data_IF_305999729452
#
_entry.id   IF_305999729452
#
_cell.length_a   1.000
_cell.length_b   1.000
_cell.length_c   1.000
_cell.angle_alpha   90.00
_cell.angle_beta   90.00
_cell.angle_gamma   90.00
#
_symmetry.space_group_name_H-M   'P 1'
#
loop_
_entity.id
_entity.type
_entity.pdbx_description
1 polymer ?
#
# COMPACT_ATOMS: atom_id res chain seq x y z
N UNK A 1 -19.50 -6.53 -6.34
CA UNK A 1 -20.00 -8.03 -7.20
C UNK A 1 -19.85 -9.17 -6.20
N UNK A 2 -21.26 -9.49 -6.18
CA UNK A 2 -21.06 -10.75 -5.09
C UNK A 2 -20.34 -11.67 -5.33
N UNK A 3 -19.58 -12.87 -4.72
CA UNK A 3 -18.86 -13.96 -4.94
C UNK A 3 -17.41 -13.79 -5.02
N UNK A 4 -16.84 -12.33 -4.66
CA UNK A 4 -15.01 -12.03 -5.34
C UNK A 4 -14.74 -12.72 -3.78
N UNK A 5 -14.94 -12.77 -2.60
CA UNK A 5 -14.34 -13.08 -1.94
C UNK A 5 -13.31 -15.00 -1.97
N UNK A 6 -14.49 -14.93 -2.26
CA UNK A 6 -14.35 -16.98 -3.28
C UNK A 6 -12.96 -16.62 -4.18
N UNK A 7 -12.46 -15.63 -5.06
CA UNK A 7 -12.28 -15.99 -6.12
C UNK A 7 -10.61 -14.87 -6.15
N UNK A 8 -10.63 -14.26 -4.66
CA UNK A 8 -9.58 -13.33 -4.98
C UNK A 8 -8.78 -13.38 -4.01
N UNK A 9 -7.94 -13.14 -4.30
CA UNK A 9 -6.16 -12.98 -2.94
C UNK A 9 -5.88 -11.35 -3.16
N UNK A 10 -6.57 -10.98 -1.63
CA UNK A 10 -5.37 -9.78 -1.33
C UNK A 10 -4.04 -9.76 -0.95
N UNK A 11 -3.14 -9.39 -1.75
CA UNK A 11 -1.58 -9.18 -0.82
C UNK A 11 -1.70 -7.34 -0.64
N UNK A 12 -0.84 -7.56 0.41
CA UNK A 12 -0.71 -6.34 0.95
C UNK A 12 0.49 -6.02 1.29
N UNK A 13 1.45 -4.97 1.40
CA UNK A 13 2.75 -4.89 1.67
C UNK A 13 2.83 -3.56 2.52
N UNK A 14 3.32 -3.87 3.92
CA UNK A 14 3.78 -2.70 4.64
C UNK A 14 4.86 -1.45 4.54
N UNK A 15 5.02 -1.47 3.15
CA UNK A 15 6.10 -0.69 2.67
C UNK A 15 5.90 0.77 3.00
N UNK A 16 4.66 1.25 2.66
CA UNK A 16 4.20 2.28 2.20
C UNK A 16 3.33 2.63 3.78
N UNK A 17 2.87 1.98 3.97
CA UNK A 17 1.73 2.26 5.49
C UNK A 17 2.24 2.12 6.39
N UNK A 18 3.45 1.79 6.63
CA UNK A 18 4.12 1.84 7.91
C UNK A 18 5.84 2.73 7.75
N UNK A 19 6.30 3.13 6.22
CA UNK A 19 7.22 3.71 6.00
C UNK A 19 8.65 2.68 5.85
N UNK A 20 8.19 1.63 5.95
CA UNK A 20 9.45 0.42 5.67
C UNK A 20 9.76 -0.07 4.63
N UNK A 21 10.33 0.71 3.67
CA UNK A 21 10.38 0.44 2.41
C UNK A 21 11.53 -0.70 1.78
N UNK A 22 12.74 -0.58 2.87
CA UNK A 22 13.62 -1.82 2.79
C UNK A 22 13.16 -2.87 3.62
N UNK A 23 12.08 -3.17 4.59
CA UNK A 23 11.98 -4.29 5.29
C UNK A 23 11.16 -5.20 4.43
N UNK A 24 10.86 -5.56 3.48
CA UNK A 24 10.34 -6.45 2.33
C UNK A 24 9.55 -7.00 3.50
N UNK A 25 8.35 -6.58 4.39
CA UNK A 25 7.42 -7.57 5.06
C UNK A 25 6.29 -6.91 4.05
N UNK A 26 4.94 -8.49 3.87
CA UNK A 26 4.12 -8.08 3.28
C UNK A 26 3.19 -9.48 3.79
N UNK A 27 1.76 -9.46 3.50
CA UNK A 27 0.80 -10.59 3.67
C UNK A 27 -0.09 -10.77 2.63
N UNK A 28 -0.48 -11.94 2.24
CA UNK A 28 -1.21 -12.54 1.03
C UNK A 28 -2.59 -13.15 2.11
N UNK A 29 -3.94 -12.79 1.67
CA UNK A 29 -4.93 -13.42 2.38
C UNK A 29 -6.17 -13.81 1.25
N UNK A 30 -6.62 -15.27 1.17
CA UNK A 30 -7.65 -15.46 0.34
C UNK A 30 -8.25 -17.04 0.74
N UNK A 31 -9.17 -17.48 -0.05
CA UNK A 31 -9.40 -19.01 -0.22
C UNK A 31 -8.21 -19.60 0.17
N UNK A 32 -8.42 -20.62 0.96
CA UNK A 32 -7.25 -21.52 1.38
C UNK A 32 -6.43 -22.61 0.30
N UNK A 33 -7.18 -22.65 -0.27
CA UNK A 33 -6.94 -23.40 -1.73
C UNK A 33 -5.86 -22.75 -2.50
N UNK A 34 -5.84 -21.68 -3.04
CA UNK A 34 -5.76 -20.22 -3.84
C UNK A 34 -3.94 -19.84 -2.63
N UNK A 35 -3.81 -19.70 -1.64
CA UNK A 35 -2.89 -19.77 -0.47
C UNK A 35 -2.52 -20.41 -0.55
N UNK A 36 -2.72 -21.60 -0.03
CA UNK A 36 -1.81 -22.88 -0.49
C UNK A 36 -1.01 -23.12 -1.67
N UNK A 37 -1.21 -23.05 -3.10
CA UNK A 37 -0.64 -22.69 -3.94
C UNK A 37 0.64 -21.43 -3.77
N UNK A 38 -0.02 -20.71 -3.23
CA UNK A 38 0.99 -19.33 -3.08
C UNK A 38 2.35 -19.94 -1.78
N UNK A 39 2.05 -20.32 -0.92
CA UNK A 39 2.64 -20.87 -0.13
C UNK A 39 3.84 -21.80 -0.56
N UNK A 40 3.34 -23.11 -1.52
CA UNK A 40 4.40 -23.84 -2.05
C UNK A 40 5.29 -23.04 -2.84
N UNK A 41 4.75 -21.70 -3.89
CA UNK A 41 5.55 -21.02 -4.58
C UNK A 41 6.56 -20.05 -3.56
N UNK A 42 6.06 -19.77 -2.60
CA UNK A 42 6.49 -18.79 -1.42
C UNK A 42 7.69 -19.58 -1.13
N UNK A 43 7.55 -20.95 -0.72
CA UNK A 43 8.70 -21.83 0.19
C UNK A 43 9.38 -21.93 -1.06
N UNK A 44 9.33 -22.18 -2.48
CA UNK A 44 10.46 -22.59 -3.56
C UNK A 44 11.63 -21.28 -4.00
N UNK A 45 10.60 -20.39 -3.69
CA UNK A 45 11.51 -19.06 -4.26
C UNK A 45 11.84 -18.48 -3.01
N UNK A 46 11.53 -18.17 -2.10
CA UNK A 46 11.96 -17.76 -0.41
C UNK A 46 11.54 -18.51 0.83
N UNK A 47 12.79 -18.86 1.41
CA UNK A 47 12.14 -19.71 2.72
C UNK A 47 11.27 -19.08 3.73
N UNK A 48 11.65 -17.81 4.25
CA UNK A 48 10.82 -17.24 4.75
C UNK A 48 11.12 -15.93 5.55
N UNK A 49 10.34 -14.94 5.74
CA UNK A 49 9.97 -13.62 6.31
C UNK A 49 11.19 -13.67 7.25
N UNK A 50 12.33 -12.44 7.40
CA UNK A 50 12.85 -11.88 8.28
C UNK A 50 12.31 -12.34 9.67
N UNK A 51 12.15 -12.57 10.81
CA UNK A 51 11.32 -12.94 12.07
C UNK A 51 11.37 -11.66 12.83
N UNK A 52 12.97 -11.17 13.02
CA UNK A 52 12.91 -9.86 14.01
C UNK A 52 11.86 -8.80 13.05
N UNK A 53 12.39 -8.66 11.89
CA UNK A 53 10.91 -7.40 11.24
C UNK A 53 9.40 -7.45 11.19
N UNK A 54 9.13 -9.28 11.25
CA UNK A 54 7.73 -9.23 11.87
C UNK A 54 7.02 -9.24 12.80
N UNK A 55 8.30 -9.20 13.78
CA UNK A 55 7.33 -8.67 15.28
C UNK A 55 7.34 -7.22 15.12
N UNK A 56 8.53 -6.48 14.65
CA UNK A 56 8.35 -4.98 14.37
C UNK A 56 7.19 -4.60 13.75
N UNK A 57 7.06 -5.11 12.56
CA UNK A 57 4.91 -5.08 11.81
C UNK A 57 4.42 -5.43 13.02
N UNK A 58 4.16 -6.35 13.45
CA UNK A 58 3.45 -6.49 14.52
C UNK A 58 2.91 -5.67 15.43
N UNK A 59 4.23 -5.33 16.25
CA UNK A 59 3.93 -4.45 17.03
C UNK A 59 3.57 -2.81 16.26
N UNK A 60 4.05 -2.01 14.67
CA UNK A 60 3.94 -1.16 14.62
C UNK A 60 2.21 -1.13 13.81
N UNK A 61 1.70 -2.19 13.92
CA UNK A 61 -0.06 -2.84 13.80
C UNK A 61 -0.76 -2.39 14.96
N UNK A 62 -0.12 -2.74 16.18
CA UNK A 62 -0.88 -2.56 17.26
C UNK A 62 -0.63 -0.91 17.53
N UNK A 63 -2.19 -0.23 17.77
CA UNK A 63 -2.43 1.14 17.69
C UNK A 63 -2.00 2.01 16.37
N UNK A 64 -1.74 1.49 14.77
CA UNK A 64 -1.53 1.93 13.62
C UNK A 64 -3.05 2.75 13.32
N UNK A 65 -4.18 2.99 13.51
CA UNK A 65 -5.19 3.50 13.10
C UNK A 65 -4.60 5.19 13.37
N UNK A 66 -4.30 5.85 14.85
CA UNK A 66 -4.00 6.51 15.48
C UNK A 66 -2.76 7.41 15.21
N UNK A 67 -1.58 6.26 14.64
CA UNK A 67 -0.15 6.38 14.05
C UNK A 67 -0.31 6.76 12.88
N UNK A 68 -0.89 6.36 11.80
CA UNK A 68 -1.30 6.93 10.69
C UNK A 68 -2.27 8.02 10.34
N UNK A 69 -2.64 8.43 11.01
CA UNK A 69 -3.56 9.59 11.16
C UNK A 69 -3.13 10.98 10.39
N UNK A 70 -1.79 11.43 11.50
CA UNK A 70 -0.95 12.39 10.99
C UNK A 70 -0.27 12.53 9.70
N UNK A 71 0.71 11.09 9.17
CA UNK A 71 1.21 11.33 8.26
C UNK A 71 0.22 11.59 6.69
N UNK A 72 -0.94 11.04 7.14
CA UNK A 72 -1.88 10.72 6.24
C UNK A 72 -2.41 12.08 5.64
N UNK A 73 -2.87 13.35 6.91
CA UNK A 73 -2.78 14.13 6.14
C UNK A 73 -1.96 15.13 6.06
N UNK A 74 -0.32 14.92 6.34
CA UNK A 74 0.74 15.67 5.23
C UNK A 74 0.87 15.48 4.06
N UNK A 75 0.68 13.82 3.80
CA UNK A 75 0.75 13.83 2.38
C UNK A 75 -0.61 14.15 1.70
N UNK A 76 -1.95 14.47 2.04
CA UNK A 76 -2.80 15.18 1.81
C UNK A 76 -2.75 16.80 1.35
N UNK A 77 -1.79 17.53 2.64
CA UNK A 77 -1.14 18.56 2.08
C UNK A 77 -0.41 18.73 1.13
N UNK A 78 0.48 18.08 1.07
CA UNK A 78 1.60 17.80 0.11
C UNK A 78 0.73 17.90 -0.97
N UNK A 79 -0.18 16.72 -1.41
CA UNK A 79 -0.72 16.58 -2.24
C UNK A 79 -1.83 17.35 -3.04
N UNK A 80 -2.18 18.49 -2.44
CA UNK A 80 -3.10 19.66 -2.46
C UNK A 80 -2.52 20.72 -3.15
N UNK A 81 -1.21 21.37 -2.83
CA UNK A 81 -0.11 22.07 -2.80
C UNK A 81 0.37 21.64 -3.97
N UNK A 82 0.96 20.64 -4.04
CA UNK A 82 1.30 20.28 -5.76
C UNK A 82 0.36 20.49 -6.55
N UNK A 83 -1.17 20.16 -6.43
CA UNK A 83 -1.95 19.98 -7.38
C UNK A 83 -2.29 21.57 -7.48
N UNK A 84 -2.52 22.32 -6.67
CA UNK A 84 -2.76 23.71 -6.72
C UNK A 84 -1.72 24.31 -7.91
N UNK A 85 -0.25 24.09 -7.25
CA UNK A 85 1.05 24.61 -8.74
C UNK A 85 0.92 23.96 -9.59
N UNK A 86 0.30 22.34 -9.91
CA UNK A 86 0.34 22.11 -11.62
C UNK A 86 -1.19 22.97 -12.12
N UNK A 87 -1.59 23.45 -11.45
CA UNK A 87 -3.03 23.85 -12.17
C UNK A 87 -2.37 25.45 -12.69
N UNK A 88 -2.15 26.14 -11.53
CA UNK A 88 -1.55 27.61 -11.69
C UNK A 88 -0.71 27.33 -12.62
N UNK A 89 0.48 26.53 -13.39
CA UNK A 89 1.29 26.61 -14.22
C UNK A 89 0.68 25.81 -15.68
N UNK A 90 -0.56 25.60 -15.54
CA UNK A 90 -1.56 25.72 -16.99
C UNK A 90 -1.79 24.24 -16.78
N UNK A 91 -1.26 22.82 -16.30
CA UNK A 91 -1.22 21.57 -16.26
C UNK A 91 -3.13 21.26 -16.04
N UNK A 92 -3.44 19.85 -16.32
CA UNK A 92 -4.54 19.23 -16.13
C UNK A 92 -4.05 18.45 -14.84
N UNK A 93 -4.84 18.43 -13.50
CA UNK A 93 -4.89 17.71 -12.43
C UNK A 93 -6.35 17.17 -12.12
N UNK A 94 -6.70 16.02 -12.36
CA UNK A 94 -7.32 14.83 -11.81
C UNK A 94 -6.64 14.38 -10.46
N UNK A 95 -7.55 15.15 -9.12
CA UNK A 95 -7.18 14.95 -7.86
C UNK A 95 -7.31 13.38 -7.48
N UNK A 96 -5.80 12.76 -7.04
CA UNK A 96 -6.39 11.15 -6.91
C UNK A 96 -6.68 11.23 -5.65
N UNK A 97 -8.12 10.50 -5.39
CA UNK A 97 -8.55 10.12 -4.26
C UNK A 97 -8.13 9.77 -3.17
N UNK A 98 -7.06 8.44 -3.42
CA UNK A 98 -6.20 8.10 -2.64
C UNK A 98 -5.05 6.56 -3.50
N UNK A 99 -3.96 7.63 -4.32
CA UNK A 99 -2.51 7.27 -4.69
C UNK A 99 -1.53 8.38 -4.40
N UNK A 100 -0.22 8.25 -3.85
CA UNK A 100 1.10 8.92 -3.88
C UNK A 100 1.18 9.51 -5.03
N UNK A 101 0.69 8.83 -6.05
CA UNK A 101 1.51 9.21 -7.55
C UNK A 101 0.55 10.20 -8.10
N UNK A 102 0.62 11.41 -8.74
CA UNK A 102 -0.14 12.22 -10.00
C UNK A 102 0.68 12.02 -11.28
N UNK A 103 0.27 11.16 -11.73
CA UNK A 103 0.34 11.74 -13.46
C UNK A 103 -0.07 12.28 -14.02
N UNK A 104 0.74 13.66 -14.68
CA UNK A 104 0.75 14.54 -15.20
C UNK A 104 -0.54 14.11 -16.79
N UNK A 105 -1.17 14.50 -17.25
CA UNK A 105 -1.41 14.25 -18.55
C UNK A 105 -1.46 15.48 -19.43
N UNK A 106 -0.91 15.63 -20.66
CA UNK A 106 -0.88 17.22 -21.00
C UNK A 106 -2.75 17.06 -21.60
N UNK A 107 -3.09 18.14 -21.34
CA UNK A 107 -4.13 19.18 -21.93
C UNK A 107 -4.48 19.20 -22.87
N UNK A 108 -4.88 18.36 -23.91
CA UNK A 108 -5.48 18.56 -25.72
C UNK A 108 -7.03 19.42 -25.51
#
# INVERSE_FOLDING_TARGET
MPGLRERTVTIQGFSKGLSITGWRQAFAAGPSHMIEAVHCIHQTLYLCPATPLQHGVLRALDGASERQAAPRQEFQDRRDQLAEALVNAGFWSSRPRAASSCSPTPAT
#
